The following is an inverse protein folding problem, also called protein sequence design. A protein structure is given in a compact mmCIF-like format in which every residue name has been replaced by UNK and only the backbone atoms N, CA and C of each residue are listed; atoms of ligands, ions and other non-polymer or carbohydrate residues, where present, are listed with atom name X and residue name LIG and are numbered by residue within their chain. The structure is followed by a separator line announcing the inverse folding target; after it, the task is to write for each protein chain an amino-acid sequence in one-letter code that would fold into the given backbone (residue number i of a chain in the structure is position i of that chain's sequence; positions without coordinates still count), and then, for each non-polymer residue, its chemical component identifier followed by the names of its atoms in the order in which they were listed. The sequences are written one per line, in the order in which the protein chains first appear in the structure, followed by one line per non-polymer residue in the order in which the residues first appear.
data_IF_937542812649
#
_entry.id   IF_937542812649
#
_cell.length_a   1.000
_cell.length_b   1.000
_cell.length_c   1.000
_cell.angle_alpha   90.00
_cell.angle_beta   90.00
_cell.angle_gamma   90.00
#
_symmetry.space_group_name_H-M   'P 1'
#
loop_
_entity.id
_entity.type
_entity.pdbx_description
1 polymer ?
#
# COMPACT_ATOMS: atom_id res chain seq x y z
N UNK A 1 -21.92 39.00 -17.84
CA UNK A 1 -20.70 38.06 -18.48
C UNK A 1 -19.95 37.98 -17.62
N UNK A 2 -19.11 36.85 -18.16
CA UNK A 2 -18.46 35.89 -17.00
C UNK A 2 -16.81 36.24 -17.32
N UNK A 3 -16.06 35.93 -16.19
CA UNK A 3 -14.71 35.27 -16.17
C UNK A 3 -13.74 36.21 -15.29
N UNK A 4 -12.77 35.65 -14.27
CA UNK A 4 -12.51 34.60 -13.46
C UNK A 4 -12.02 35.02 -12.43
N UNK A 5 -12.55 34.56 -10.90
CA UNK A 5 -12.03 34.73 -9.84
C UNK A 5 -10.69 33.58 -10.12
N UNK A 6 -9.64 33.44 -10.28
CA UNK A 6 -8.65 32.04 -9.98
C UNK A 6 -8.23 33.03 -8.08
N UNK A 7 -8.97 31.78 -7.40
CA UNK A 7 -7.90 31.06 -6.92
C UNK A 7 -8.19 29.83 -6.40
N UNK A 8 -7.96 28.96 -6.63
CA UNK A 8 -7.44 27.37 -6.38
C UNK A 8 -6.34 27.18 -5.47
N UNK A 9 -6.28 28.08 -4.54
CA UNK A 9 -5.12 27.64 -3.52
C UNK A 9 -5.74 26.72 -3.16
N UNK A 10 -4.37 26.31 -3.50
CA UNK A 10 -3.76 24.71 -2.63
C UNK A 10 -3.99 24.84 -1.41
N UNK A 11 -5.45 23.29 -2.07
CA UNK A 11 -5.95 22.84 -0.72
C UNK A 11 -4.96 21.56 -0.83
N UNK A 12 -4.03 21.38 -0.02
CA UNK A 12 -3.37 20.69 0.47
C UNK A 12 -4.34 20.79 1.97
N UNK A 13 -5.26 20.71 2.39
CA UNK A 13 -6.22 20.01 3.44
C UNK A 13 -5.12 19.12 4.08
N UNK A 14 -4.67 19.27 5.45
CA UNK A 14 -4.39 17.73 5.50
C UNK A 14 -5.39 16.61 5.65
N UNK A 15 -4.88 15.90 5.07
CA UNK A 15 -5.37 14.02 5.60
C UNK A 15 -5.33 13.91 6.81
N UNK A 16 -6.42 14.55 7.44
CA UNK A 16 -6.33 13.49 8.61
C UNK A 16 -5.87 12.06 8.64
N UNK A 17 -4.91 11.42 9.49
CA UNK A 17 -5.30 10.28 9.29
C UNK A 17 -6.51 9.19 9.05
N UNK A 18 -7.52 9.90 9.40
CA UNK A 18 -8.54 9.21 9.18
C UNK A 18 -9.24 9.43 7.65
N UNK A 19 -8.77 10.34 6.98
CA UNK A 19 -8.94 10.10 5.41
C UNK A 19 -7.80 9.52 4.90
N UNK A 20 -6.95 9.20 5.15
CA UNK A 20 -6.02 8.59 4.48
C UNK A 20 -6.07 6.78 4.27
N UNK A 21 -6.98 6.48 5.46
CA UNK A 21 -7.42 5.14 5.56
C UNK A 21 -8.28 4.78 4.62
N UNK A 22 -9.12 5.82 3.96
CA UNK A 22 -9.80 5.27 2.99
C UNK A 22 -10.00 5.93 1.64
N UNK A 23 -9.14 6.88 1.60
CA UNK A 23 -8.36 7.13 0.19
C UNK A 23 -7.64 5.68 -0.17
N UNK A 24 -7.84 4.91 -1.63
CA UNK A 24 -7.32 3.94 -1.97
C UNK A 24 -6.23 4.13 -2.74
N UNK A 25 -5.65 5.74 -2.85
CA UNK A 25 -4.56 6.01 -3.54
C UNK A 25 -3.36 6.47 -2.38
N UNK A 26 -4.03 7.08 -1.08
CA UNK A 26 -3.04 7.04 0.06
C UNK A 26 -2.66 5.92 0.82
N UNK A 27 -3.90 4.83 0.72
CA UNK A 27 -3.78 3.47 1.11
C UNK A 27 -2.52 2.88 0.54
N UNK A 28 -2.51 2.71 -0.92
CA UNK A 28 -2.02 2.16 -1.83
C UNK A 28 0.09 2.54 -1.81
N UNK A 29 -0.35 4.12 -1.28
CA UNK A 29 1.24 4.88 -0.96
C UNK A 29 1.72 4.42 0.31
N UNK A 30 0.69 3.85 0.83
CA UNK A 30 1.52 3.38 2.35
C UNK A 30 1.70 2.11 1.84
N UNK A 31 1.35 1.22 1.57
CA UNK A 31 1.58 -0.41 1.10
C UNK A 31 3.41 -0.32 0.36
N UNK A 32 3.33 0.63 -0.74
CA UNK A 32 4.37 0.90 -1.44
C UNK A 32 5.86 1.11 -0.63
N UNK A 33 5.45 2.12 0.73
CA UNK A 33 6.50 2.76 1.04
C UNK A 33 7.09 1.81 2.06
N UNK A 34 6.07 0.86 3.05
CA UNK A 34 6.45 -0.30 3.66
C UNK A 34 6.95 -1.41 2.70
N UNK A 35 6.65 -1.84 1.54
CA UNK A 35 7.52 -2.66 0.74
C UNK A 35 8.64 -2.74 0.24
N UNK A 36 9.08 -1.05 0.30
CA UNK A 36 10.69 -0.10 -0.68
C UNK A 36 11.44 -0.47 0.73
N UNK A 37 10.66 -0.32 1.68
CA UNK A 37 11.21 -0.06 3.71
C UNK A 37 11.92 -1.05 3.82
N UNK A 38 11.11 -2.60 4.10
CA UNK A 38 11.26 -3.79 3.62
C UNK A 38 11.89 -4.76 3.05
N UNK A 39 12.49 -4.19 1.67
CA UNK A 39 13.00 -4.76 0.77
C UNK A 39 14.14 -4.05 0.69
N UNK A 40 14.30 -2.90 0.63
CA UNK A 40 15.71 -2.41 1.35
C UNK A 40 16.59 -3.30 2.62
N UNK A 41 15.70 -3.38 3.78
CA UNK A 41 16.62 -4.06 4.94
C UNK A 41 16.74 -5.66 4.03
N UNK A 42 15.76 -6.25 3.58
CA UNK A 42 15.95 -7.31 2.73
C UNK A 42 17.50 -7.34 1.66
N UNK A 43 17.18 -6.46 0.72
CA UNK A 43 18.85 -6.12 0.17
C UNK A 43 20.11 -5.72 0.78
N UNK A 44 20.08 -5.52 2.07
CA UNK A 44 21.04 -5.32 2.77
C UNK A 44 21.65 -6.40 3.24
N UNK A 45 20.53 -7.34 3.78
CA UNK A 45 21.04 -8.67 4.52
C UNK A 45 21.25 -9.51 3.34
N UNK A 46 20.62 -9.58 2.29
CA UNK A 46 21.14 -10.32 1.20
C UNK A 46 23.25 -9.94 1.27
N UNK A 47 22.88 -8.18 0.94
CA UNK A 47 24.72 -8.30 0.36
C UNK A 47 25.33 -8.40 1.39
N UNK A 48 25.36 -8.59 2.77
CA UNK A 48 25.92 -9.11 4.09
C UNK A 48 26.25 -10.91 3.68
N UNK A 49 25.08 -11.87 4.06
CA UNK A 49 25.40 -12.84 3.18
C UNK A 49 26.41 -13.54 2.20
N UNK A 50 25.62 -12.43 0.73
CA UNK A 50 26.69 -12.62 0.03
C UNK A 50 28.32 -12.19 0.13
N UNK A 51 28.56 -11.49 0.84
CA UNK A 51 30.43 -10.98 1.03
C UNK A 51 30.53 -11.94 2.28
N UNK A 52 29.63 -12.82 2.59
CA UNK A 52 30.68 -13.65 3.60
C UNK A 52 30.30 -14.70 3.28
N UNK A 53 29.62 -15.21 1.77
CA UNK A 53 29.90 -16.41 1.01
C UNK A 53 28.88 -17.30 1.65
N UNK A 54 27.57 -16.87 2.75
CA UNK A 54 26.61 -17.34 3.00
C UNK A 54 25.69 -17.79 2.32
N UNK A 55 25.57 -19.05 1.74
CA UNK A 55 24.74 -19.27 0.12
C UNK A 55 23.32 -19.75 1.41
N UNK A 56 23.29 -20.59 2.02
CA UNK A 56 21.93 -20.87 2.93
C UNK A 56 21.30 -19.18 3.65
N UNK A 57 22.18 -18.28 3.77
CA UNK A 57 21.38 -17.15 4.48
C UNK A 57 20.88 -16.02 3.47
N UNK A 58 21.43 -16.58 2.29
CA UNK A 58 21.25 -15.89 0.90
C UNK A 58 19.83 -16.46 0.61
N UNK A 59 19.59 -17.68 0.55
CA UNK A 59 18.53 -18.27 -0.16
C UNK A 59 17.14 -17.93 1.04
N UNK A 60 17.49 -17.85 2.57
CA UNK A 60 16.46 -17.48 3.46
C UNK A 60 16.21 -16.13 3.12
N UNK A 61 16.99 -15.08 2.80
CA UNK A 61 16.47 -13.96 2.12
C UNK A 61 15.49 -13.95 0.79
N UNK A 62 15.93 -14.96 0.17
CA UNK A 62 15.23 -14.63 -1.20
C UNK A 62 13.35 -15.04 -0.97
N UNK A 63 13.85 -15.60 0.01
CA UNK A 63 12.11 -16.27 0.68
C UNK A 63 11.49 -15.41 1.13
N UNK A 64 12.20 -14.56 1.82
CA UNK A 64 11.43 -13.62 2.27
C UNK A 64 11.17 -11.93 1.75
N UNK A 65 11.78 -12.20 0.38
CA UNK A 65 11.77 -11.00 -0.73
C UNK A 65 10.31 -11.55 -1.02
N UNK A 66 10.25 -13.07 -1.52
CA UNK A 66 9.15 -13.49 -1.93
C UNK A 66 7.89 -13.29 -1.20
N UNK A 67 8.11 -13.46 0.49
CA UNK A 67 6.90 -13.48 0.70
C UNK A 67 6.80 -11.78 0.71
N UNK A 68 7.67 -10.80 1.27
CA UNK A 68 7.20 -9.31 1.38
C UNK A 68 6.38 -8.86 -0.14
N UNK A 69 7.04 -9.58 -1.26
CA UNK A 69 6.18 -9.15 -2.16
C UNK A 69 4.45 -9.86 -2.15
N UNK A 70 4.66 -10.93 -2.01
CA UNK A 70 3.37 -12.00 -1.57
C UNK A 70 2.03 -10.93 -0.71
N UNK A 71 2.98 -10.28 0.44
CA UNK A 71 2.32 -9.67 1.34
C UNK A 71 1.51 -8.37 0.69
N UNK A 72 2.52 -7.53 -0.12
CA UNK A 72 2.36 -6.20 -0.73
C UNK A 72 1.29 -6.27 -1.85
N UNK A 73 1.45 -7.70 -2.66
CA UNK A 73 0.14 -8.12 -3.88
C UNK A 73 -1.39 -8.18 -2.91
N UNK A 74 -1.22 -8.57 -1.84
CA UNK A 74 -2.47 -9.29 -1.28
C UNK A 74 -3.13 -7.83 -0.68
N UNK A 75 -2.60 -7.10 0.07
CA UNK A 75 -2.59 -5.65 0.51
C UNK A 75 -2.93 -4.86 -0.54
N UNK A 76 -2.55 -4.63 -1.37
CA UNK A 76 -3.01 -4.29 -3.11
C UNK A 76 -4.74 -4.66 -3.18
N UNK A 77 -4.67 -5.79 -3.37
CA UNK A 77 -5.95 -6.42 -3.84
C UNK A 77 -6.55 -6.19 -2.56
N UNK A 78 -7.03 -6.02 -1.33
CA UNK A 78 -7.75 -5.58 -0.30
C UNK A 78 -7.72 -4.05 -0.18
N UNK A 79 -7.03 -3.32 -1.35
CA UNK A 79 -7.37 -1.55 -1.12
C UNK A 79 -8.30 -2.33 -2.38
N UNK A 80 -8.23 -2.62 -3.79
CA UNK A 80 -8.92 -2.61 -4.62
C UNK A 80 -10.36 -3.13 -4.62
N UNK A 81 -10.92 -4.07 -3.20
CA UNK A 81 -12.17 -4.66 -3.42
C UNK A 81 -12.91 -3.31 -2.61
N UNK A 82 -14.07 -2.71 -3.45
CA UNK A 82 -14.84 -2.10 -3.36
C UNK A 82 -15.58 -2.89 -1.46
N UNK A 83 -15.34 -1.95 -0.60
CA UNK A 83 -16.35 -2.21 0.50
C UNK A 83 -18.05 -2.46 0.25
N UNK A 84 -18.14 -4.35 -0.15
CA UNK A 84 -19.52 -4.11 -0.49
C UNK A 84 -20.08 -4.13 1.26
N UNK A 85 -19.97 -3.13 1.23
CA UNK A 85 -21.27 -3.58 3.07
C UNK A 85 -22.25 -3.59 1.91
N UNK A 86 -22.88 -4.50 3.52
CA UNK A 86 -24.34 -5.34 3.09
C UNK A 86 -24.95 -4.39 2.07
N UNK A 87 -25.44 -3.76 0.79
CA UNK A 87 -26.50 -3.69 0.35
C UNK A 87 -27.76 -4.63 0.72
N UNK A 88 -28.07 -4.49 1.79
CA UNK A 88 -29.72 -4.51 2.83
C UNK A 88 -30.78 -5.65 2.12
N UNK A 89 -30.47 -6.30 2.78
CA UNK A 89 -31.61 -7.28 2.89
C UNK A 89 -33.05 -6.13 3.24
N UNK A 90 -33.76 -5.67 2.33
CA UNK A 90 -34.73 -4.70 3.10
C UNK A 90 -35.73 -5.48 1.53
N UNK A 91 -36.50 -6.81 2.47
CA UNK A 91 -38.21 -7.15 1.96
C UNK A 91 -38.45 -6.34 0.49
N UNK A 92 -38.26 -6.70 -0.50
CA UNK A 92 -39.28 -6.21 -1.38
C UNK A 92 -40.33 -7.17 -1.25
N UNK A 93 -41.18 -6.73 -0.88
CA UNK A 93 -42.76 -6.56 -1.05
C UNK A 93 -43.56 -7.27 -1.78
N UNK A 94 -44.48 -7.48 -1.01
CA UNK A 94 -46.50 -7.62 -1.29
C UNK A 94 -46.34 -8.60 -2.29
#
# INVERSE_FOLDING_TARGET
MWHATAPFAVKTQHLNDTCAACDPAARRRRVRQDYESRHAELMELYMVAKRMGDGDAMMRVELLVMENSMTTMEQNFKISMPYQEEDVMWWEMD
#
